data_IF_389730825733
#
_entry.id   IF_389730825733
#
_cell.length_a   1.000
_cell.length_b   1.000
_cell.length_c   1.000
_cell.angle_alpha   90.00
_cell.angle_beta   90.00
_cell.angle_gamma   90.00
#
_symmetry.space_group_name_H-M   'P 1'
#
loop_
_entity.id
_entity.type
_entity.pdbx_description
1 polymer ?
#
# COMPACT_ATOMS: atom_id res chain seq x y z
N UNK A 1 24.95 16.30 -8.41
CA UNK A 1 24.74 15.70 -6.82
C UNK A 1 23.09 15.71 -6.37
N UNK A 2 22.78 14.21 -6.78
CA UNK A 2 21.68 13.61 -6.49
C UNK A 2 21.22 13.87 -4.87
N UNK A 3 20.32 14.15 -4.21
CA UNK A 3 19.90 14.49 -2.87
C UNK A 3 18.65 13.77 -3.01
N UNK A 4 18.94 11.92 -2.87
CA UNK A 4 17.98 10.98 -2.63
C UNK A 4 18.59 10.41 -1.21
N UNK A 5 17.85 11.41 -0.12
CA UNK A 5 18.08 11.23 1.16
C UNK A 5 17.05 11.35 2.10
N UNK A 6 16.73 10.36 2.98
CA UNK A 6 16.27 10.42 3.90
C UNK A 6 14.47 10.12 4.44
N UNK A 7 13.55 10.08 3.13
CA UNK A 7 12.73 9.16 3.19
C UNK A 7 12.28 8.11 2.89
N UNK A 8 12.91 7.34 2.75
CA UNK A 8 12.97 5.92 2.65
C UNK A 8 12.90 5.71 4.34
N UNK A 9 12.40 5.50 5.07
CA UNK A 9 11.60 5.27 6.43
C UNK A 9 11.57 4.05 5.88
N UNK A 10 12.89 3.10 5.19
CA UNK A 10 12.76 1.46 5.19
C UNK A 10 11.40 0.63 5.59
N UNK A 11 10.52 0.26 4.44
CA UNK A 11 9.48 -0.37 4.36
C UNK A 11 10.23 -1.51 4.98
N UNK A 12 11.26 -2.09 4.85
CA UNK A 12 11.73 -3.36 5.50
C UNK A 12 11.91 -3.25 6.75
N UNK A 13 11.87 -2.16 7.49
CA UNK A 13 12.01 -2.19 8.99
C UNK A 13 10.49 -1.98 9.81
N UNK A 14 9.64 -1.25 8.79
CA UNK A 14 8.12 -1.58 9.38
C UNK A 14 7.78 -3.43 9.06
N UNK A 15 8.03 -3.65 8.07
CA UNK A 15 8.18 -5.36 7.94
C UNK A 15 8.58 -6.41 8.87
N UNK A 16 10.09 -5.77 8.96
CA UNK A 16 10.54 -6.52 10.53
C UNK A 16 10.29 -6.26 11.84
N UNK A 17 9.62 -5.17 11.73
CA UNK A 17 9.08 -4.91 13.23
C UNK A 17 7.70 -5.35 13.70
N UNK A 18 6.79 -6.18 12.66
CA UNK A 18 5.57 -6.46 12.04
C UNK A 18 4.97 -7.80 12.71
N UNK A 19 6.26 -8.92 12.26
CA UNK A 19 5.93 -10.06 12.02
C UNK A 19 6.65 -10.66 12.82
N UNK A 20 7.15 -10.32 14.02
CA UNK A 20 6.69 -11.65 15.26
C UNK A 20 6.13 -12.54 15.84
N UNK A 21 4.67 -11.93 15.69
CA UNK A 21 3.55 -13.07 16.70
C UNK A 21 2.60 -12.55 15.96
N UNK A 22 2.79 -13.13 14.44
CA UNK A 22 1.13 -12.87 14.03
C UNK A 22 0.25 -14.55 14.37
N UNK A 23 -0.54 -14.34 15.08
CA UNK A 23 -1.32 -15.75 15.73
C UNK A 23 -2.65 -15.64 13.96
N UNK A 24 -2.55 -17.31 13.21
CA UNK A 24 -3.35 -17.74 12.52
C UNK A 24 -4.85 -17.36 13.17
N UNK A 25 -5.20 -16.19 12.63
CA UNK A 25 -7.12 -16.41 12.53
C UNK A 25 -7.59 -17.09 11.97
N UNK A 26 -8.76 -18.15 12.23
CA UNK A 26 -9.49 -18.86 11.24
C UNK A 26 -10.53 -18.07 10.66
N UNK A 27 -9.86 -17.05 10.04
CA UNK A 27 -10.43 -16.07 8.55
C UNK A 27 -10.69 -16.82 7.91
N UNK A 28 -12.26 -16.34 7.14
CA UNK A 28 -12.42 -16.73 5.97
C UNK A 28 -11.07 -16.48 4.44
N UNK A 29 -10.97 -17.17 4.18
CA UNK A 29 -10.04 -17.49 3.19
C UNK A 29 -10.48 -17.33 1.56
N UNK A 30 -10.17 -16.43 0.77
CA UNK A 30 -10.73 -16.46 -0.66
C UNK A 30 -9.52 -17.02 -1.57
N UNK A 31 -10.02 -17.80 -2.56
CA UNK A 31 -9.47 -18.54 -3.39
C UNK A 31 -9.39 -17.53 -5.22
N UNK A 32 -8.18 -16.91 -5.38
CA UNK A 32 -8.43 -16.04 -6.77
C UNK A 32 -7.84 -17.01 -7.73
N UNK A 33 -8.36 -16.46 -9.21
CA UNK A 33 -8.00 -17.17 -10.19
C UNK A 33 -7.86 -15.85 -11.36
N UNK A 34 -6.30 -15.92 -11.66
CA UNK A 34 -5.91 -14.82 -12.49
C UNK A 34 -6.15 -15.26 -13.72
N UNK A 35 -6.08 -14.12 -14.73
CA UNK A 35 -5.87 -14.35 -15.94
C UNK A 35 -5.19 -15.39 -16.82
N UNK A 36 -3.78 -15.32 -15.66
CA UNK A 36 -2.54 -16.01 -16.84
C UNK A 36 -2.38 -17.31 -16.22
N UNK A 37 -4.02 -17.81 -15.93
CA UNK A 37 -3.78 -19.38 -14.70
C UNK A 37 -2.81 -19.85 -13.86
N UNK A 38 -2.45 -18.49 -12.91
CA UNK A 38 -1.93 -18.30 -11.42
C UNK A 38 -3.28 -18.52 -10.36
N UNK A 39 -3.29 -19.26 -9.51
CA UNK A 39 -4.12 -19.39 -8.36
C UNK A 39 -4.12 -18.89 -6.89
N UNK A 40 -4.19 -17.70 -6.34
CA UNK A 40 -4.05 -17.42 -5.27
C UNK A 40 -4.86 -18.02 -4.33
N UNK A 41 -4.37 -18.33 -2.68
CA UNK A 41 -5.15 -18.07 -1.67
C UNK A 41 -5.26 -16.91 -1.03
N UNK A 42 -6.04 -16.07 -0.51
CA UNK A 42 -6.09 -14.77 -0.45
C UNK A 42 -6.18 -14.98 1.49
N UNK A 43 -5.85 -14.71 2.47
CA UNK A 43 -6.31 -14.47 3.85
C UNK A 43 -6.59 -13.11 4.50
N UNK A 44 -6.91 -12.38 5.27
CA UNK A 44 -7.28 -11.16 5.80
C UNK A 44 -5.65 -11.11 6.24
N UNK A 45 -5.13 -9.65 5.51
CA UNK A 45 -3.89 -9.07 6.97
C UNK A 45 -3.99 -8.71 7.89
N UNK A 46 -3.09 -8.64 8.46
CA UNK A 46 -3.19 -9.14 10.48
C UNK A 46 -3.91 -7.90 10.85
N UNK A 47 -4.31 -7.74 11.79
CA UNK A 47 -5.04 -6.35 12.01
C UNK A 47 -3.46 -5.53 12.40
N UNK A 48 -2.92 -5.66 13.37
CA UNK A 48 -1.79 -5.25 13.98
C UNK A 48 -0.82 -4.89 13.02
N UNK A 49 -0.88 -5.45 11.93
CA UNK A 49 0.25 -5.23 10.36
C UNK A 49 -0.73 -3.75 9.57
N UNK A 50 -1.89 -3.72 9.67
CA UNK A 50 -2.75 -2.47 9.70
C UNK A 50 -2.47 -1.34 10.25
N UNK A 51 -2.61 -1.34 10.99
CA UNK A 51 -2.38 -0.58 12.29
C UNK A 51 -0.92 0.13 12.53
N UNK A 52 0.21 -0.79 12.18
CA UNK A 52 1.48 -0.23 12.06
C UNK A 52 1.81 0.01 10.73
N UNK A 53 1.19 -0.16 9.83
CA UNK A 53 1.16 0.46 8.40
C UNK A 53 0.46 2.37 8.61
N UNK A 54 -0.95 2.46 9.36
CA UNK A 54 -2.13 3.75 9.59
C UNK A 54 -0.81 4.60 10.34
N UNK A 55 0.22 3.90 11.02
CA UNK A 55 0.73 4.86 12.23
C UNK A 55 2.05 5.47 11.43
N UNK A 56 2.51 4.19 10.77
CA UNK A 56 3.90 5.11 10.03
C UNK A 56 3.86 5.46 8.34
N UNK A 57 2.53 5.57 7.68
CA UNK A 57 2.17 6.51 6.76
C UNK A 57 1.35 6.95 7.41
N UNK A 58 1.27 8.10 8.18
CA UNK A 58 0.25 9.44 8.42
C UNK A 58 -0.05 10.43 7.40
N UNK A 59 -0.87 10.71 7.10
CA UNK A 59 -1.18 11.72 6.05
C UNK A 59 -0.76 12.92 6.09
N UNK A 60 0.11 13.98 5.51
CA UNK A 60 0.38 14.88 5.37
C UNK A 60 -0.75 16.16 6.07
N UNK A 61 -0.49 17.09 6.66
CA UNK A 61 -1.37 17.97 7.53
C UNK A 61 -1.77 19.39 6.47
N UNK A 62 -3.22 19.91 6.27
CA UNK A 62 -3.17 20.76 5.60
C UNK A 62 -2.73 22.29 6.48
N UNK A 63 -1.65 23.19 5.81
CA UNK A 63 -0.77 24.54 6.13
C UNK A 63 -2.04 25.19 6.61
N UNK A 64 -1.19 25.53 8.12
CA UNK A 64 -2.22 26.92 8.90
C UNK A 64 -1.95 28.28 8.28
N UNK A 65 -2.85 29.01 7.41
CA UNK A 65 -3.23 30.22 6.81
C UNK A 65 -3.55 30.94 8.21
N UNK A 66 -3.24 32.60 7.61
CA UNK A 66 -4.23 33.32 8.78
C UNK A 66 -5.03 34.37 7.83
N UNK A 67 -6.67 34.03 8.12
CA UNK A 67 -7.55 34.73 7.37
C UNK A 67 -7.35 36.02 8.44
N UNK A 68 -8.07 37.07 7.17
CA UNK A 68 -8.22 38.50 7.83
C UNK A 68 -9.74 39.10 7.18
N UNK A 69 -10.45 38.99 8.47
CA UNK A 69 -11.88 39.43 7.76
C UNK A 69 -12.95 40.62 9.09
N UNK A 70 -13.69 41.58 8.73
CA UNK A 70 -13.81 42.30 9.43
C UNK A 70 -13.24 42.48 10.17
N UNK A 71 -12.15 42.84 9.93
CA UNK A 71 -11.10 43.68 11.15
C UNK A 71 -10.72 42.53 12.28
N UNK A 72 -11.17 41.32 12.33
CA UNK A 72 -10.31 39.77 12.53
C UNK A 72 -9.48 39.01 12.00
N UNK A 73 -8.64 38.58 12.78
CA UNK A 73 -7.66 37.58 12.22
C UNK A 73 -7.78 36.50 12.80
N UNK A 74 -8.11 35.11 12.58
CA UNK A 74 -7.66 34.15 12.97
C UNK A 74 -7.03 32.90 12.30
N UNK A 75 -6.47 31.90 12.43
CA UNK A 75 -5.61 30.96 11.70
C UNK A 75 -6.57 29.37 11.45
N UNK A 76 -6.51 29.35 10.38
CA UNK A 76 -7.45 28.34 9.32
C UNK A 76 -7.04 27.18 9.04
N UNK A 77 -6.95 26.07 8.72
CA UNK A 77 -6.63 24.97 7.89
C UNK A 77 -6.98 25.44 6.32
N UNK A 78 -5.97 25.30 5.64
CA UNK A 78 -6.24 25.40 4.10
C UNK A 78 -6.31 24.09 3.09
N UNK A 79 -7.10 23.41 3.19
CA UNK A 79 -7.07 22.08 2.35
C UNK A 79 -7.08 22.34 0.87
N UNK A 80 -7.71 23.44 0.28
CA UNK A 80 -7.45 23.85 -1.41
C UNK A 80 -5.50 23.91 -1.12
N UNK A 81 -4.76 24.52 -0.13
CA UNK A 81 -3.54 24.83 -0.64
C UNK A 81 -2.89 23.83 -2.03
N UNK A 82 -2.45 24.77 -2.60
CA UNK A 82 -1.76 23.42 -4.08
C UNK A 82 -0.94 22.66 -3.53
N UNK A 83 -0.15 23.40 -2.94
CA UNK A 83 1.30 22.34 -2.32
C UNK A 83 0.55 20.87 -1.21
N UNK A 84 -0.28 21.48 -0.36
CA UNK A 84 -0.81 19.99 0.30
C UNK A 84 -1.67 19.29 -0.34
N UNK A 85 -2.39 19.35 -1.54
CA UNK A 85 -2.76 18.74 -2.33
C UNK A 85 -1.91 18.25 -3.31
N UNK A 86 -0.84 18.40 -4.08
CA UNK A 86 0.39 17.58 -4.35
C UNK A 86 1.02 17.02 -3.38
N UNK A 87 1.16 17.06 -1.89
CA UNK A 87 1.82 16.30 -1.48
C UNK A 87 0.77 14.95 -0.51
N UNK A 88 -0.50 15.67 -0.94
CA UNK A 88 -1.56 14.20 -0.44
C UNK A 88 -1.55 13.38 -1.58
N UNK A 89 -1.63 13.53 -2.73
CA UNK A 89 -1.94 12.86 -4.07
C UNK A 89 -0.30 11.97 -4.06
N UNK A 90 1.13 12.30 -3.62
CA UNK A 90 1.81 12.19 -3.71
C UNK A 90 2.07 10.96 -2.05
N UNK A 91 1.60 11.56 -1.53
CA UNK A 91 1.39 10.53 -0.21
C UNK A 91 0.36 9.17 -0.42
N UNK A 92 -0.90 9.27 -0.97
CA UNK A 92 -1.63 8.46 -1.02
C UNK A 92 -0.91 7.12 -2.36
N UNK A 93 -0.35 7.81 -3.39
CA UNK A 93 0.73 6.98 -4.18
C UNK A 93 1.44 6.11 -3.03
N UNK A 94 1.96 6.61 -2.54
CA UNK A 94 3.36 5.66 -2.03
C UNK A 94 2.24 4.91 -0.88
N UNK A 95 1.75 5.41 -0.12
CA UNK A 95 1.01 4.64 1.01
C UNK A 95 0.36 3.34 0.30
N UNK A 96 -0.24 3.78 -1.29
CA UNK A 96 -1.57 2.56 -1.49
C UNK A 96 -0.42 1.41 -1.84
N UNK A 97 0.93 1.73 -2.97
CA UNK A 97 1.92 0.98 -3.13
C UNK A 97 2.85 0.38 -1.82
N UNK A 98 2.79 1.04 -0.80
CA UNK A 98 3.40 0.36 0.15
C UNK A 98 2.56 -0.92 1.03
N UNK A 99 1.48 -0.31 1.04
CA UNK A 99 -0.11 -1.52 1.23
C UNK A 99 -0.40 -2.35 0.94
N UNK A 100 0.41 -2.29 -0.52
CA UNK A 100 -0.59 -3.51 -1.36
C UNK A 100 1.14 -4.48 -1.31
N UNK A 101 1.94 -4.07 -1.04
CA UNK A 101 3.08 -4.89 -0.86
C UNK A 101 3.10 -5.14 0.28
N UNK A 102 2.80 -4.62 1.56
CA UNK A 102 2.24 -5.65 3.15
C UNK A 102 1.22 -6.64 2.78
N UNK A 103 0.06 -6.38 1.82
CA UNK A 103 -0.98 -7.51 1.77
C UNK A 103 -0.99 -8.20 1.19
N UNK A 104 0.58 -8.35 -0.16
CA UNK A 104 0.86 -9.33 -0.77
C UNK A 104 1.74 -10.11 -0.07
N UNK A 105 2.50 -9.18 1.07
CA UNK A 105 3.74 -10.38 1.72
C UNK A 105 2.62 -10.96 2.55
N UNK A 106 1.53 -10.84 3.42
CA UNK A 106 1.11 -10.70 4.50
C UNK A 106 -0.27 -11.82 4.45
N UNK A 107 -0.59 -11.89 2.90
CA UNK A 107 -2.18 -12.42 3.07
C UNK A 107 -2.31 -12.83 1.23
N UNK A 108 -1.47 -12.93 0.58
CA UNK A 108 -1.08 -13.90 -0.19
C UNK A 108 -0.15 -15.11 -0.38
N UNK A 109 -0.81 -16.19 -0.67
CA UNK A 109 -0.20 -17.55 -0.88
C UNK A 109 -0.52 -18.10 -2.57
N UNK A 110 0.49 -18.43 -2.71
CA UNK A 110 0.47 -19.08 -4.54
C UNK A 110 0.33 -20.38 -4.14
N UNK A 111 -1.18 -20.53 -4.65
CA UNK A 111 -1.48 -22.38 -4.92
C UNK A 111 -1.18 -23.01 -5.91
N UNK A 112 -0.98 -22.03 -7.02
CA UNK A 112 -0.65 -22.62 -8.54
C UNK A 112 0.13 -21.19 -9.38
N UNK A 113 1.19 -21.83 -9.91
CA UNK A 113 1.95 -20.77 -10.80
C UNK A 113 1.68 -20.99 -12.05
N UNK A 114 1.59 -19.60 -12.89
CA UNK A 114 0.81 -20.09 -14.39
C UNK A 114 1.66 -21.23 -14.90
N UNK A 115 1.53 -21.45 -16.20
CA UNK A 115 1.78 -22.50 -16.95
C UNK A 115 3.64 -21.72 -17.75
N UNK A 116 4.24 -22.63 -17.39
CA UNK A 116 5.31 -22.20 -17.64
C UNK A 116 6.42 -21.16 -17.20
N UNK A 117 6.09 -20.67 -15.84
CA UNK A 117 6.22 -20.21 -14.82
C UNK A 117 7.21 -20.63 -13.88
N UNK A 118 8.25 -20.55 -14.15
CA UNK A 118 9.45 -21.52 -12.30
C UNK A 118 8.77 -20.59 -11.21
N UNK A 119 9.00 -21.62 -10.57
CA UNK A 119 9.15 -21.27 -8.84
C UNK A 119 10.01 -19.55 -8.31
N UNK A 120 9.37 -18.98 -7.47
CA UNK A 120 10.58 -18.08 -7.05
C UNK A 120 12.07 -18.50 -6.85
N UNK A 121 12.01 -19.73 -6.12
CA UNK A 121 13.48 -20.10 -5.89
C UNK A 121 14.13 -20.78 -7.14
N UNK A 122 13.67 -21.02 -8.34
CA UNK A 122 14.16 -21.53 -9.50
C UNK A 122 14.31 -20.42 -10.29
N UNK A 123 13.82 -19.37 -10.33
CA UNK A 123 13.96 -18.11 -11.61
C UNK A 123 15.09 -17.43 -10.89
N UNK A 124 15.72 -17.49 -12.27
CA UNK A 124 16.98 -17.34 -12.13
C UNK A 124 17.32 -15.34 -12.86
N UNK A 125 16.11 -15.91 -13.85
CA UNK A 125 16.90 -14.58 -15.52
C UNK A 125 15.62 -13.51 -14.53
N UNK A 126 14.54 -13.46 -13.89
CA UNK A 126 13.58 -12.54 -13.99
C UNK A 126 14.77 -10.92 -13.12
N UNK A 127 15.58 -11.30 -12.39
CA UNK A 127 16.45 -9.91 -11.72
C UNK A 127 16.83 -9.34 -13.24
N UNK A 128 17.48 -10.35 -13.86
CA UNK A 128 18.62 -9.46 -15.24
C UNK A 128 17.42 -8.96 -16.07
N UNK A 129 16.01 -9.78 -16.05
CA UNK A 129 15.16 -9.10 -17.01
C UNK A 129 14.34 -7.49 -16.36
N UNK A 130 14.18 -7.60 -14.92
CA UNK A 130 13.74 -6.29 -14.42
C UNK A 130 15.13 -5.08 -14.49
N UNK A 131 16.04 -5.59 -14.27
CA UNK A 131 17.37 -4.60 -14.33
C UNK A 131 18.25 -4.30 -15.76
N UNK A 132 18.21 -4.91 -16.00
CA UNK A 132 19.11 -4.73 -17.90
C UNK A 132 17.93 -4.15 -18.59
N UNK A 133 16.28 -5.21 -18.86
CA UNK A 133 15.38 -4.84 -19.96
C UNK A 133 14.71 -3.50 -19.29
N UNK A 134 14.37 -3.37 -17.88
CA UNK A 134 13.46 -2.88 -17.93
C UNK A 134 13.91 -1.70 -17.08
N UNK A 135 15.33 -1.52 -16.75
CA UNK A 135 15.87 0.14 -16.10
C UNK A 135 15.24 0.02 -14.81
N UNK A 136 14.65 -1.22 -14.21
CA UNK A 136 14.38 -0.96 -12.18
C UNK A 136 15.00 -1.68 -11.78
N UNK A 137 15.00 -1.06 -10.84
CA UNK A 137 15.88 -1.57 -9.30
C UNK A 137 15.24 -2.91 -8.38
N UNK A 138 16.01 -3.90 -8.78
CA UNK A 138 15.52 -5.44 -7.83
C UNK A 138 16.04 -5.04 -6.29
N UNK A 139 15.16 -4.40 -5.01
CA UNK A 139 15.45 -4.59 -3.91
C UNK A 139 16.62 -5.90 -3.71
N UNK A 140 17.18 -5.81 -2.57
CA UNK A 140 18.29 -6.69 -1.99
C UNK A 140 17.45 -7.31 -0.69
N UNK A 141 17.06 -7.03 -0.26
CA UNK A 141 15.82 -7.80 0.97
C UNK A 141 14.90 -8.73 0.61
N UNK A 142 15.10 -9.89 0.72
CA UNK A 142 14.65 -11.35 0.15
C UNK A 142 13.00 -11.10 0.35
N UNK A 143 12.84 -10.57 1.25
CA UNK A 143 10.84 -10.09 0.98
C UNK A 143 10.92 -9.30 0.02
N UNK A 144 11.00 -8.43 -0.23
CA UNK A 144 11.17 -7.75 -0.90
C UNK A 144 11.23 -7.96 -2.76
N UNK A 145 12.34 -8.76 -2.68
CA UNK A 145 12.45 -9.95 -3.76
C UNK A 145 11.57 -10.47 -4.30
N UNK A 146 10.70 -11.34 -3.22
CA UNK A 146 9.61 -12.32 -3.15
C UNK A 146 8.42 -11.39 -3.82
N UNK A 147 8.18 -10.40 -2.99
CA UNK A 147 7.47 -9.29 -3.58
C UNK A 147 7.24 -9.14 -4.72
N UNK A 148 8.44 -8.31 -5.11
CA UNK A 148 8.82 -7.70 -6.32
C UNK A 148 8.67 -8.90 -7.31
N UNK A 149 9.17 -10.35 -7.82
CA UNK A 149 8.68 -11.38 -8.20
C UNK A 149 7.76 -11.93 -8.80
N UNK A 150 6.37 -11.81 -7.29
CA UNK A 150 5.17 -12.51 -7.28
C UNK A 150 4.42 -11.15 -8.40
N UNK A 151 4.62 -9.82 -8.61
CA UNK A 151 4.52 -8.83 -8.83
C UNK A 151 4.73 -9.05 -10.52
N UNK A 152 5.72 -9.19 -10.66
CA UNK A 152 6.29 -9.24 -11.84
C UNK A 152 5.67 -10.71 -12.75
N UNK A 153 6.17 -11.61 -12.24
CA UNK A 153 5.51 -13.25 -12.97
C UNK A 153 3.97 -13.57 -12.75
N UNK A 154 3.41 -12.87 -11.46
CA UNK A 154 1.95 -13.80 -10.82
C UNK A 154 0.90 -12.53 -10.80
N UNK A 155 0.94 -11.01 -10.94
CA UNK A 155 0.42 -10.28 -10.79
C UNK A 155 0.14 -9.54 -12.56
N UNK A 156 1.05 -9.73 -12.98
CA UNK A 156 2.06 -8.92 -14.59
C UNK A 156 0.70 -8.22 -14.86
N UNK A 157 -0.81 -8.48 -15.19
CA UNK A 157 -1.31 -7.68 -15.54
C UNK A 157 -2.50 -7.01 -14.46
N UNK A 158 -1.90 -5.62 -15.35
CA UNK A 158 -2.41 -4.28 -14.58
C UNK A 158 -4.59 -4.83 -13.92
N UNK A 159 -5.25 -5.25 -15.11
CA UNK A 159 -6.63 -6.30 -14.44
C UNK A 159 -5.82 -7.71 -13.58
N UNK A 160 -5.20 -8.08 -13.23
CA UNK A 160 -5.18 -8.94 -12.54
C UNK A 160 -5.00 -8.50 -11.28
N UNK A 161 -4.20 -7.01 -11.24
CA UNK A 161 -3.67 -6.25 -9.88
C UNK A 161 -4.90 -5.65 -9.28
N UNK A 162 -5.56 -5.62 -9.47
CA UNK A 162 -7.25 -5.01 -9.74
C UNK A 162 -7.73 -5.77 -8.57
N UNK A 163 -7.81 -6.68 -9.27
CA UNK A 163 -8.45 -8.19 -9.08
C UNK A 163 -7.91 -8.59 -7.26
N UNK A 164 -6.58 -8.50 -7.30
CA UNK A 164 -6.17 -8.96 -5.99
C UNK A 164 -6.11 -7.60 -5.16
N UNK A 165 -6.85 -6.52 -5.74
CA UNK A 165 -6.18 -5.48 -4.55
C UNK A 165 -7.95 -5.48 -4.13
N UNK A 166 -8.61 -5.42 -5.05
CA UNK A 166 -10.74 -5.67 -4.90
C UNK A 166 -10.68 -6.84 -3.72
N UNK A 167 -9.99 -8.22 -3.87
CA UNK A 167 -10.11 -8.89 -2.85
C UNK A 167 -9.60 -8.61 -1.51
N UNK A 168 -8.26 -8.07 -1.58
CA UNK A 168 -7.79 -8.37 -0.23
C UNK A 168 -8.65 -7.06 0.55
N UNK A 169 -9.17 -6.00 -0.14
CA UNK A 169 -9.80 -4.92 0.66
C UNK A 169 -11.11 -5.66 1.02
N UNK A 170 -11.81 -6.47 0.58
CA UNK A 170 -13.09 -6.80 0.79
C UNK A 170 -12.77 -8.03 2.25
N UNK A 171 -11.65 -8.28 2.26
CA UNK A 171 -11.03 -9.70 3.05
C UNK A 171 -10.64 -8.99 4.69
N UNK A 172 -9.95 -7.43 4.12
CA UNK A 172 -9.45 -6.19 5.06
C UNK A 172 -10.77 -6.34 6.28
N UNK A 173 -11.86 -5.89 6.00
CA UNK A 173 -13.25 -5.71 6.61
C UNK A 173 -13.45 -4.12 6.77
N UNK A 174 -12.20 -3.48 5.87
CA UNK A 174 -11.99 -2.07 5.81
C UNK A 174 -13.29 -1.80 4.49
N UNK A 175 -14.08 -1.35 4.36
CA UNK A 175 -14.93 -0.74 3.10
C UNK A 175 -13.64 0.98 2.76
N UNK A 176 -13.83 1.00 1.55
CA UNK A 176 -12.87 1.86 1.17
C UNK A 176 -13.73 3.68 1.98
N UNK A 177 -15.16 2.92 1.68
CA UNK A 177 -15.81 4.50 2.47
C UNK A 177 -15.28 4.57 4.02
N UNK A 178 -14.96 3.86 4.68
CA UNK A 178 -14.92 4.37 5.85
C UNK A 178 -13.16 5.35 5.79
N UNK A 179 -12.65 5.20 5.25
CA UNK A 179 -11.49 5.98 5.38
C UNK A 179 -11.70 7.48 4.64
N UNK A 180 -12.58 7.44 3.69
CA UNK A 180 -13.04 8.58 3.38
C UNK A 180 -14.10 9.09 3.43
N UNK A 181 -14.91 8.54 4.73
CA UNK A 181 -16.75 9.02 5.42
C UNK A 181 -15.53 9.51 6.72
N UNK A 182 -14.88 9.38 7.16
CA UNK A 182 -13.49 9.95 7.98
C UNK A 182 -13.28 10.60 7.88
N UNK A 183 -12.99 11.36 6.77
CA UNK A 183 -12.06 12.80 6.45
C UNK A 183 -13.64 13.48 5.94
N UNK A 184 -14.84 13.10 5.77
CA UNK A 184 -16.18 14.16 5.49
C UNK A 184 -16.64 14.70 6.94
N UNK A 185 -16.60 13.99 7.78
CA UNK A 185 -17.17 14.06 8.93
C UNK A 185 -16.77 15.21 10.01
N UNK A 186 -15.25 15.38 9.65
CA UNK A 186 -14.42 16.15 10.83
C UNK A 186 -15.01 17.67 9.83
N UNK A 187 -15.79 18.17 8.64
CA UNK A 187 -16.31 19.26 8.71
C UNK A 187 -17.22 20.11 8.72
N UNK A 188 -17.97 18.94 9.96
CA UNK A 188 -19.00 19.25 9.71
C UNK A 188 -19.99 20.17 11.31
N UNK A 189 -18.50 20.43 12.23
CA UNK A 189 -18.79 20.61 13.39
C UNK A 189 -18.71 22.40 13.99
N UNK A 190 -18.71 23.31 12.46
CA UNK A 190 -18.87 24.65 12.80
C UNK A 190 -20.19 25.11 13.48
N UNK A 191 -19.99 25.41 14.55
CA UNK A 191 -20.52 26.22 15.85
C UNK A 191 -21.80 27.16 15.10
N UNK A 192 -22.92 26.34 15.63
CA UNK A 192 -24.16 27.58 15.03
C UNK A 192 -23.99 28.92 15.95
N UNK A 193 -24.10 29.53 15.16
CA UNK A 193 -24.41 31.73 15.10
C UNK A 193 -24.65 31.79 16.97
#
# INVERSE_FOLDING_TARGET
MRGITDQQITVDAVLDRTLGEVEQTDGQSETLHLGNGAILRLTPPPSMALQMFQQNHAAPKPPVVRVEADGRSWEEENPNDPGYIAAMEEHNMQAGEALIRLMLWTSCEIVRLPTGVPSYEDDTEWVEEIEELLGAHVPESPRLRKITWMRYRIVGAAKDFGLVQDALERLSGTPEEAIVAAEGNFRGHARPS
#
